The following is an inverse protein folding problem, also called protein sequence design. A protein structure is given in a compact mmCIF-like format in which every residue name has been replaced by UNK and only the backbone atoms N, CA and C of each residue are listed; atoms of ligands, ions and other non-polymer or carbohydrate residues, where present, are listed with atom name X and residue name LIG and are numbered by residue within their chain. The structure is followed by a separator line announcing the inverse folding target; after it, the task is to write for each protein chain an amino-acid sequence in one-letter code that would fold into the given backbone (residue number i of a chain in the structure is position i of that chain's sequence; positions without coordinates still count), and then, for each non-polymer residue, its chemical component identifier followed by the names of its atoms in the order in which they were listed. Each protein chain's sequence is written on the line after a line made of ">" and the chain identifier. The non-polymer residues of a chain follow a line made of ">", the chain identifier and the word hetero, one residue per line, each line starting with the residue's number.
data_IF_125438596522
#
_entry.id   IF_125438596522
#
_cell.length_a   1.000
_cell.length_b   1.000
_cell.length_c   1.000
_cell.angle_alpha   90.00
_cell.angle_beta   90.00
_cell.angle_gamma   90.00
#
_symmetry.space_group_name_H-M   'P 1'
#
loop_
_entity.id
_entity.type
_entity.pdbx_description
1 polymer ?
#
# COMPACT_ATOMS: atom_id res chain seq x y z
N UNK A 1 -7.54 -13.68 -5.90
CA UNK A 1 -8.83 -13.20 -5.34
C UNK A 1 -9.87 -12.22 -6.28
N UNK A 2 -11.08 -12.14 -6.16
CA UNK A 2 -11.63 -11.26 -6.74
C UNK A 2 -11.54 -9.45 -6.32
N UNK A 3 -10.74 -9.63 -5.05
CA UNK A 3 -10.84 -8.17 -4.51
C UNK A 3 -8.93 -7.85 -4.86
N UNK A 4 -8.30 -8.61 -5.29
CA UNK A 4 -7.01 -7.96 -6.30
C UNK A 4 -7.56 -7.75 -7.42
N UNK A 5 -8.23 -6.97 -7.89
CA UNK A 5 -8.86 -6.91 -9.31
C UNK A 5 -9.32 -5.01 -9.46
N UNK A 6 -9.31 -4.75 -10.35
CA UNK A 6 -9.90 -3.48 -11.36
C UNK A 6 -11.05 -3.78 -12.17
N UNK A 7 -11.60 -2.64 -12.15
CA UNK A 7 -12.48 -2.52 -13.34
C UNK A 7 -11.94 -1.49 -14.55
N UNK A 8 -12.16 -2.29 -15.53
CA UNK A 8 -11.69 -1.14 -17.36
C UNK A 8 -12.47 -1.18 -17.91
N UNK A 9 -13.38 -0.37 -17.94
CA UNK A 9 -14.15 -0.23 -18.95
C UNK A 9 -15.42 -1.30 -18.42
N UNK A 10 -15.73 -2.05 -19.09
CA UNK A 10 -16.93 -3.16 -18.76
C UNK A 10 -15.95 -4.62 -18.52
N UNK A 11 -15.05 -4.12 -18.14
CA UNK A 11 -14.09 -5.82 -17.80
C UNK A 11 -13.31 -5.91 -16.59
N UNK A 12 -13.66 -7.21 -15.61
CA UNK A 12 -12.63 -6.67 -14.50
C UNK A 12 -11.11 -7.44 -15.03
N UNK A 13 -10.24 -7.06 -14.36
CA UNK A 13 -8.97 -7.16 -14.79
C UNK A 13 -8.44 -7.91 -13.26
N UNK A 14 -8.31 -9.65 -13.28
CA UNK A 14 -7.36 -9.84 -11.81
C UNK A 14 -6.10 -9.70 -12.04
N UNK A 15 -5.88 -9.51 -11.04
CA UNK A 15 -4.53 -9.24 -10.66
C UNK A 15 -3.66 -10.43 -9.79
N UNK A 16 -3.01 -11.12 -10.72
CA UNK A 16 -2.25 -12.21 -10.38
C UNK A 16 -0.99 -11.69 -9.77
N UNK A 17 -0.32 -10.62 -8.91
CA UNK A 17 0.71 -10.11 -8.10
C UNK A 17 -0.40 -9.60 -7.64
N UNK A 18 0.60 -9.61 -5.91
CA UNK A 18 0.26 -8.26 -5.18
C UNK A 18 1.29 -7.45 -4.67
N UNK A 19 0.97 -6.36 -4.90
CA UNK A 19 2.06 -5.16 -4.66
C UNK A 19 1.07 -4.24 -3.69
N UNK A 20 1.58 -3.73 -2.16
CA UNK A 20 0.72 -3.67 -0.90
C UNK A 20 1.44 -2.42 -0.76
N UNK A 21 0.32 -1.39 -0.82
CA UNK A 21 0.98 -0.28 -0.38
C UNK A 21 0.54 -0.11 1.16
N UNK A 22 1.22 0.46 1.85
CA UNK A 22 1.59 0.93 3.44
C UNK A 22 1.19 2.19 3.74
N UNK A 23 -0.28 2.54 4.27
CA UNK A 23 0.39 3.89 4.40
C UNK A 23 1.07 4.64 5.46
N UNK A 24 1.95 5.23 5.22
CA UNK A 24 2.63 5.78 6.21
C UNK A 24 2.27 6.87 6.38
N UNK A 25 2.46 7.46 7.82
CA UNK A 25 2.61 9.48 8.52
C UNK A 25 3.67 9.86 8.30
N UNK A 26 3.98 11.15 8.00
CA UNK A 26 5.30 11.99 8.21
C UNK A 26 5.29 13.23 8.44
N UNK A 27 6.50 13.90 9.07
CA UNK A 27 6.18 15.41 9.14
C UNK A 27 5.58 16.02 8.08
N UNK A 28 5.67 15.52 7.12
CA UNK A 28 4.69 16.19 5.62
C UNK A 28 3.84 15.81 5.02
N UNK A 29 3.17 14.72 5.54
CA UNK A 29 1.83 14.50 5.59
C UNK A 29 2.05 13.09 5.58
N UNK A 30 0.77 12.68 4.38
CA UNK A 30 1.08 10.75 4.10
C UNK A 30 1.38 10.52 2.98
N UNK A 31 2.42 9.32 3.13
CA UNK A 31 2.80 8.64 1.67
C UNK A 31 2.55 6.79 2.08
N UNK A 32 2.29 6.99 0.65
CA UNK A 32 2.10 5.01 0.39
C UNK A 32 3.25 4.49 0.03
N UNK A 33 3.92 3.97 0.34
CA UNK A 33 4.93 3.19 -0.68
C UNK A 33 4.81 1.68 -0.74
N UNK A 34 5.02 1.50 -1.55
CA UNK A 34 4.48 0.07 -2.10
C UNK A 34 5.10 -1.27 -2.11
N UNK A 35 4.99 -2.22 -1.52
CA UNK A 35 5.70 -3.31 -1.22
C UNK A 35 5.29 -4.52 -2.49
N UNK A 36 6.65 -4.60 -3.62
CA UNK A 36 6.19 -4.85 -4.82
C UNK A 36 6.61 -6.47 -4.72
N UNK A 37 5.25 -7.33 -5.04
CA UNK A 37 5.48 -8.55 -4.87
C UNK A 37 5.40 -9.19 -3.68
N UNK A 38 4.63 -8.67 -2.58
CA UNK A 38 4.68 -9.46 -1.66
C UNK A 38 4.17 -10.77 -1.70
N UNK A 39 3.71 -11.25 -2.12
CA UNK A 39 2.61 -12.62 -2.07
C UNK A 39 4.34 -13.55 -2.49
N UNK A 40 5.07 -13.08 -2.82
CA UNK A 40 6.93 -13.63 -3.18
C UNK A 40 7.60 -13.47 -2.16
N UNK A 41 7.32 -13.00 -1.23
CA UNK A 41 8.02 -12.34 -0.21
C UNK A 41 7.98 -13.33 1.11
N UNK A 42 8.68 -13.80 1.97
CA UNK A 42 8.64 -14.40 3.24
C UNK A 42 8.16 -13.78 4.12
N UNK A 43 7.38 -13.70 5.38
CA UNK A 43 7.67 -12.97 6.45
C UNK A 43 8.13 -11.67 6.17
N UNK A 44 9.73 -12.51 6.56
CA UNK A 44 11.14 -11.76 7.19
C UNK A 44 11.52 -10.69 6.24
N UNK A 45 11.15 -11.29 4.62
CA UNK A 45 10.99 -10.15 3.54
C UNK A 45 10.27 -9.25 3.40
N UNK A 46 8.60 -9.46 4.29
CA UNK A 46 7.80 -8.25 4.11
C UNK A 46 8.19 -7.15 5.05
N UNK A 47 9.20 -8.10 6.13
CA UNK A 47 9.27 -7.13 7.44
C UNK A 47 10.63 -6.55 6.88
N UNK A 48 11.37 -6.73 6.11
CA UNK A 48 12.64 -5.78 6.01
C UNK A 48 12.91 -4.68 4.62
N UNK A 49 11.33 -5.05 3.81
CA UNK A 49 10.96 -3.92 2.86
C UNK A 49 10.18 -3.36 3.41
N UNK A 50 9.34 -3.46 4.60
CA UNK A 50 8.80 -2.60 4.91
C UNK A 50 9.41 -1.32 6.17
N UNK A 51 10.60 -2.21 6.31
CA UNK A 51 11.40 -1.29 6.95
C UNK A 51 12.17 0.13 6.17
N UNK A 52 12.68 -1.06 5.21
CA UNK A 52 13.67 0.01 3.97
C UNK A 52 12.43 0.97 3.61
N UNK A 53 10.87 1.17 3.64
CA UNK A 53 10.05 2.09 3.00
C UNK A 53 9.84 2.96 4.29
N UNK A 54 9.11 2.34 4.90
CA UNK A 54 9.33 3.03 6.25
C UNK A 54 10.34 4.25 7.03
N UNK A 55 11.70 3.58 6.62
CA UNK A 55 12.79 4.65 6.92
C UNK A 55 12.58 5.67 5.47
N UNK A 56 12.92 5.05 4.00
CA UNK A 56 13.05 5.83 2.81
C UNK A 56 11.94 6.95 3.59
N UNK A 57 10.40 6.87 3.82
CA UNK A 57 9.53 8.08 3.63
C UNK A 57 9.90 8.66 5.04
N UNK A 58 10.42 8.65 6.06
CA UNK A 58 10.68 9.23 7.10
C UNK A 58 11.85 10.16 6.58
N UNK A 59 12.54 9.57 5.53
CA UNK A 59 13.82 10.23 5.65
C UNK A 59 13.74 11.59 4.40
N UNK A 60 12.80 11.12 3.38
CA UNK A 60 12.39 12.23 1.93
C UNK A 60 12.30 11.07 0.95
N UNK A 61 13.39 9.93 1.15
CA UNK A 61 14.19 9.69 0.13
C UNK A 61 13.34 8.61 -1.00
N UNK A 62 11.92 8.36 -0.81
CA UNK A 62 11.00 7.76 -1.16
C UNK A 62 10.84 8.35 -3.07
N UNK A 63 10.83 7.61 -3.70
CA UNK A 63 10.88 7.87 -5.48
C UNK A 63 9.25 7.33 -5.52
N UNK A 64 8.80 8.47 -6.74
CA UNK A 64 7.65 8.21 -7.49
C UNK A 64 7.32 6.72 -7.57
N UNK A 65 7.95 6.12 -8.19
CA UNK A 65 8.07 4.49 -8.67
C UNK A 65 8.34 3.71 -7.13
N UNK A 66 8.61 4.00 -6.27
CA UNK A 66 8.06 3.66 -4.39
C UNK A 66 6.83 3.56 -4.36
N UNK A 67 5.94 4.05 -5.02
CA UNK A 67 4.46 4.69 -4.32
C UNK A 67 3.46 4.37 -5.65
N UNK A 68 3.93 3.98 -6.74
CA UNK A 68 3.12 3.57 -7.61
C UNK A 68 3.05 1.91 -8.07
N UNK A 69 1.74 1.63 -8.66
CA UNK A 69 1.61 0.32 -9.31
C UNK A 69 0.71 -1.09 -8.15
N UNK A 70 0.12 0.09 -7.13
CA UNK A 70 0.10 -0.76 -6.02
C UNK A 70 -1.37 -1.48 -6.21
N UNK A 71 -2.03 -2.63 -5.36
CA UNK A 71 -2.73 -3.23 -5.94
C UNK A 71 -3.71 -3.26 -5.02
N UNK A 72 -3.63 -3.24 -3.73
CA UNK A 72 -4.16 -2.92 -2.26
C UNK A 72 -3.44 -2.06 -1.30
N UNK A 73 -4.28 -1.81 -0.49
CA UNK A 73 -3.87 -0.87 0.65
C UNK A 73 -4.10 -1.08 2.15
N UNK A 74 -2.79 -0.91 2.78
CA UNK A 74 -3.24 -1.37 4.21
C UNK A 74 -2.82 -0.07 5.21
N UNK A 75 -3.85 0.36 5.75
CA UNK A 75 -3.85 1.50 6.31
C UNK A 75 -3.34 0.80 8.19
N UNK A 76 -3.11 1.77 8.91
CA UNK A 76 -2.99 1.50 10.53
C UNK A 76 -3.67 3.11 11.28
N UNK A 77 -4.57 2.91 11.76
CA UNK A 77 -5.43 4.07 12.21
C UNK A 77 -4.90 4.22 14.39
N UNK A 78 -4.68 2.84 14.58
CA UNK A 78 -4.38 2.95 15.82
C UNK A 78 -3.10 3.66 16.21
N UNK A 79 -1.65 3.93 15.24
CA UNK A 79 -1.13 5.43 15.85
C UNK A 79 -1.51 6.18 16.33
N UNK A 80 -2.42 6.91 15.58
CA UNK A 80 -2.29 8.09 15.96
C UNK A 80 -4.28 8.46 16.76
N UNK A 81 -4.37 6.86 17.08
CA UNK A 81 -5.45 7.09 18.35
C UNK A 81 -6.92 7.61 17.72
N UNK A 82 -7.11 7.39 16.39
CA UNK A 82 -8.23 7.56 15.63
C UNK A 82 -9.09 6.12 15.32
N UNK A 83 -10.47 6.48 16.12
CA UNK A 83 -11.81 4.99 16.63
C UNK A 83 -12.28 5.76 15.56
N UNK A 84 -12.56 6.20 14.57
CA UNK A 84 -13.43 6.87 13.82
C UNK A 84 -12.49 7.26 12.94
N UNK A 85 -11.84 6.23 11.92
CA UNK A 85 -11.07 7.04 10.79
C UNK A 85 -11.88 6.33 9.21
N UNK A 86 -12.10 7.13 8.19
CA UNK A 86 -12.59 6.77 6.94
C UNK A 86 -11.27 6.51 5.72
N UNK A 87 -10.82 4.68 5.62
CA UNK A 87 -9.76 4.75 5.03
C UNK A 87 -10.30 5.34 3.54
N UNK A 88 -9.42 6.03 2.34
CA UNK A 88 -10.15 6.59 1.48
C UNK A 88 -9.44 5.71 0.17
N UNK A 89 -10.20 5.32 -0.66
CA UNK A 89 -9.87 3.86 -1.43
C UNK A 89 -8.99 4.82 -2.52
N UNK A 90 -7.65 4.38 -2.98
CA UNK A 90 -6.70 4.55 -3.92
C UNK A 90 -7.14 4.08 -5.46
N UNK A 91 -7.94 4.30 -6.35
CA UNK A 91 -8.52 3.82 -7.47
C UNK A 91 -7.03 3.75 -7.91
N UNK A 92 -7.06 2.40 -8.74
CA UNK A 92 -8.41 1.78 -9.45
C UNK A 92 -8.21 0.42 -8.34
N UNK A 93 -7.68 0.26 -7.31
CA UNK A 93 -7.39 -0.21 -6.22
C UNK A 93 -9.12 -0.41 -5.37
N UNK A 94 -9.39 -1.39 -5.55
CA UNK A 94 -10.78 -2.04 -4.99
C UNK A 94 -10.63 -2.18 -3.57
N UNK A 95 -9.72 -2.09 -2.75
CA UNK A 95 -9.85 -2.45 -1.57
C UNK A 95 -8.96 -1.83 -0.66
N UNK A 96 -9.33 -1.87 0.65
CA UNK A 96 -7.99 -0.88 1.89
C UNK A 96 -8.74 -1.77 2.79
N UNK A 97 -7.25 -2.07 3.86
CA UNK A 97 -7.51 -2.56 5.24
C UNK A 97 -7.14 -1.47 6.06
#
# INVERSE_FOLDING_TARGET
>A
PAVNAEIDGTDIIYKNFAHVGMAVGTDKGLVVPVIRDADQLSIAGVEKELGRLAKAARDGSLSVGDMQGGTFTITNGGVYGSLMSSPILNAPQSGIL
#
